data_IF_251629243473
#
_entry.id   IF_251629243473
#
_cell.length_a   1.000
_cell.length_b   1.000
_cell.length_c   1.000
_cell.angle_alpha   90.00
_cell.angle_beta   90.00
_cell.angle_gamma   90.00
#
_symmetry.space_group_name_H-M   'P 1'
#
loop_
_entity.id
_entity.type
_entity.pdbx_description
1 polymer ?
#
# COMPACT_ATOMS: atom_id res chain seq x y z
N UNK A 1 21.44 0.47 0.88
CA UNK A 1 21.35 -0.92 1.98
C UNK A 1 19.38 -0.51 1.84
N UNK A 2 18.98 -1.45 2.01
CA UNK A 2 17.89 -1.42 2.50
C UNK A 2 16.96 -1.36 3.98
N UNK A 3 16.45 -0.99 4.27
CA UNK A 3 16.46 -0.26 5.68
C UNK A 3 15.35 -2.18 6.47
N UNK A 4 15.97 -2.17 7.34
CA UNK A 4 15.47 -3.32 8.26
C UNK A 4 14.56 -2.98 9.50
N UNK A 5 13.23 -3.32 9.37
CA UNK A 5 12.54 -2.97 10.53
C UNK A 5 12.27 -3.48 11.83
N UNK A 6 12.28 -5.19 11.22
CA UNK A 6 12.51 -6.55 11.84
C UNK A 6 13.93 -7.82 11.22
N UNK A 7 14.10 -7.98 12.48
CA UNK A 7 15.37 -9.57 11.79
C UNK A 7 15.18 -10.20 13.05
N UNK A 8 15.24 -11.51 12.18
CA UNK A 8 15.83 -12.87 13.58
C UNK A 8 15.96 -13.85 12.54
N UNK A 9 16.16 -15.48 12.77
CA UNK A 9 16.36 -16.47 12.38
C UNK A 9 15.35 -16.68 11.36
N UNK A 10 13.90 -16.48 11.21
CA UNK A 10 13.26 -17.05 10.70
C UNK A 10 12.65 -15.91 9.71
N UNK A 11 12.82 -14.84 9.72
CA UNK A 11 12.23 -14.05 8.95
C UNK A 11 13.14 -12.77 9.25
N UNK A 12 12.55 -11.66 8.01
CA UNK A 12 13.19 -10.33 7.91
C UNK A 12 11.81 -9.36 7.56
N UNK A 13 11.58 -8.54 8.13
CA UNK A 13 11.00 -7.50 7.71
C UNK A 13 11.68 -6.14 7.03
N UNK A 14 11.33 -5.53 5.92
CA UNK A 14 12.02 -4.33 5.40
C UNK A 14 11.15 -3.16 5.13
N UNK A 15 11.35 -2.27 5.15
CA UNK A 15 10.68 -0.80 4.56
C UNK A 15 11.27 -0.90 3.31
N UNK A 16 10.31 -1.31 2.43
CA UNK A 16 10.21 -1.13 0.76
C UNK A 16 10.15 0.04 0.64
N UNK A 17 11.04 0.90 -0.24
CA UNK A 17 10.83 1.96 -1.21
C UNK A 17 9.90 2.07 -2.23
N UNK A 18 9.05 3.02 -2.78
CA UNK A 18 8.53 3.26 -3.66
C UNK A 18 9.38 2.86 -5.02
N UNK A 19 8.80 2.31 -5.77
CA UNK A 19 9.80 2.14 -7.48
C UNK A 19 10.54 1.24 -7.42
N UNK A 20 11.06 0.51 -6.67
CA UNK A 20 11.74 -1.09 -6.13
C UNK A 20 10.92 -1.52 -6.82
N UNK A 21 11.36 -2.54 -7.51
CA UNK A 21 10.33 -3.99 -8.55
C UNK A 21 10.75 -5.09 -7.55
N UNK A 22 10.11 -5.55 -6.70
CA UNK A 22 10.16 -7.25 -5.69
C UNK A 22 11.06 -8.26 -6.34
N UNK A 23 10.71 -8.40 -7.37
CA UNK A 23 11.68 -9.44 -8.18
C UNK A 23 11.47 -9.84 -9.66
N UNK A 24 11.91 -9.83 -10.63
CA UNK A 24 12.28 -10.38 -12.26
C UNK A 24 10.98 -10.90 -12.17
N UNK A 25 10.11 -10.23 -13.19
CA UNK A 25 9.41 -10.55 -13.87
C UNK A 25 8.87 -10.10 -15.39
N UNK A 26 8.07 -10.86 -16.61
CA UNK A 26 8.04 -10.04 -17.89
C UNK A 26 7.23 -8.75 -17.67
N UNK A 27 6.74 -8.53 -16.43
CA UNK A 27 6.36 -7.07 -16.86
C UNK A 27 6.68 -5.71 -16.36
N UNK A 28 8.19 -6.62 -15.58
CA UNK A 28 9.08 -5.14 -15.35
C UNK A 28 10.16 -5.30 -16.04
N UNK A 29 10.31 -4.94 -16.84
CA UNK A 29 11.45 -4.69 -18.11
C UNK A 29 13.23 -4.44 -17.51
N UNK A 30 13.54 -4.27 -17.88
CA UNK A 30 15.01 -3.67 -17.29
C UNK A 30 14.82 -2.52 -16.04
N UNK A 31 14.73 -3.39 -15.33
CA UNK A 31 14.96 -2.48 -13.77
C UNK A 31 16.79 -2.64 -13.47
N UNK A 32 17.06 -2.22 -13.09
CA UNK A 32 18.33 -1.98 -12.79
C UNK A 32 18.26 -2.64 -11.28
N UNK A 33 17.79 -2.65 -10.17
CA UNK A 33 17.55 -3.87 -9.10
C UNK A 33 16.70 -4.13 -8.65
N UNK A 34 16.72 -5.26 -8.23
CA UNK A 34 15.58 -6.03 -7.83
C UNK A 34 15.58 -6.25 -6.22
N UNK A 35 14.65 -5.91 -5.52
CA UNK A 35 14.43 -6.03 -3.59
C UNK A 35 15.07 -7.33 -3.78
N UNK A 36 14.83 -8.50 -4.20
CA UNK A 36 15.54 -9.75 -3.39
C UNK A 36 16.64 -10.02 -3.66
N UNK A 37 17.64 -9.58 -5.31
CA UNK A 37 18.76 -9.47 -5.09
C UNK A 37 19.93 -8.35 -4.59
N UNK A 38 19.04 -7.52 -4.13
CA UNK A 38 19.90 -6.79 -3.24
C UNK A 38 19.58 -6.84 -1.53
N UNK A 39 18.69 -7.65 -1.24
CA UNK A 39 18.53 -8.18 0.00
C UNK A 39 19.35 -9.77 0.43
N UNK A 40 19.71 -10.67 -0.93
CA UNK A 40 20.50 -11.43 -1.04
C UNK A 40 22.15 -10.87 -0.46
N UNK A 41 22.24 -9.79 -1.31
CA UNK A 41 23.81 -9.50 -0.89
C UNK A 41 23.46 -9.03 0.46
N UNK A 42 22.61 -8.25 0.83
CA UNK A 42 22.79 -7.36 2.02
C UNK A 42 22.96 -8.44 3.34
N UNK A 43 22.38 -9.69 3.05
CA UNK A 43 21.87 -10.46 4.49
C UNK A 43 22.87 -11.83 4.72
N UNK A 44 23.67 -11.34 3.09
CA UNK A 44 25.20 -12.70 2.91
C UNK A 44 23.67 -14.21 2.58
N UNK A 45 23.02 -14.12 1.94
CA UNK A 45 22.42 -15.21 1.65
C UNK A 45 21.07 -16.04 1.14
N UNK A 46 20.27 -16.68 0.77
CA UNK A 46 18.83 -16.69 0.17
C UNK A 46 18.17 -16.45 1.36
N UNK A 47 17.11 -15.57 0.60
CA UNK A 47 15.47 -14.75 1.21
C UNK A 47 14.45 -15.53 0.41
N UNK A 48 13.27 -16.00 0.56
CA UNK A 48 12.09 -16.33 0.35
C UNK A 48 10.80 -15.58 0.26
N UNK A 49 10.12 -15.02 -0.51
CA UNK A 49 9.01 -14.60 -0.42
C UNK A 49 7.94 -14.76 -0.03
N UNK A 50 6.93 -14.41 0.97
CA UNK A 50 5.80 -15.03 1.72
C UNK A 50 5.13 -13.92 0.97
N UNK A 51 5.19 -13.08 0.50
CA UNK A 51 3.93 -12.30 -0.15
C UNK A 51 4.97 -11.18 -0.93
N UNK A 52 3.63 -10.03 -1.52
CA UNK A 52 4.41 -9.01 -2.32
C UNK A 52 3.90 -7.88 -2.36
N UNK A 53 4.60 -6.75 -2.33
CA UNK A 53 4.52 -5.41 -3.12
C UNK A 53 4.42 -5.49 -4.24
N UNK A 54 3.62 -4.00 -4.68
CA UNK A 54 3.64 -3.78 -6.06
C UNK A 54 4.68 -2.78 -6.18
N UNK A 55 5.27 -2.38 -7.31
CA UNK A 55 6.57 -1.56 -7.88
C UNK A 55 6.46 -0.43 -6.52
N UNK A 56 5.35 0.11 -7.33
CA UNK A 56 4.55 1.70 -6.42
C UNK A 56 4.67 1.71 -5.61
N UNK A 57 4.25 0.50 -4.50
CA UNK A 57 4.32 0.77 -3.28
C UNK A 57 5.00 0.69 -2.33
N UNK A 58 5.00 1.50 -1.18
CA UNK A 58 6.02 1.55 -0.21
C UNK A 58 5.57 0.96 0.87
N UNK A 59 6.72 0.58 1.77
CA UNK A 59 6.27 0.20 3.46
C UNK A 59 6.37 -1.26 3.62
N UNK A 60 6.03 -1.86 4.78
CA UNK A 60 6.47 -3.48 5.04
C UNK A 60 6.42 -4.58 4.21
N UNK A 61 7.37 -5.13 3.83
CA UNK A 61 7.55 -6.81 3.09
C UNK A 61 8.27 -7.87 3.61
N UNK A 62 7.86 -8.40 3.96
CA UNK A 62 8.51 -9.65 5.20
C UNK A 62 8.73 -10.81 4.02
N UNK A 63 10.11 -11.27 4.24
CA UNK A 63 10.87 -12.17 3.33
C UNK A 63 11.18 -13.15 4.36
N UNK A 64 11.15 -14.53 4.18
CA UNK A 64 11.50 -15.98 4.97
C UNK A 64 13.40 -16.01 5.12
N UNK A 65 13.67 -16.17 5.81
CA UNK A 65 15.38 -17.08 5.98
C UNK A 65 15.12 -18.18 5.48
N UNK A 66 14.25 -19.32 5.18
CA UNK A 66 14.37 -20.30 4.40
C UNK A 66 12.72 -20.91 3.77
N UNK A 67 12.95 -21.96 3.04
CA UNK A 67 11.64 -21.81 2.44
C UNK A 67 10.52 -23.01 2.86
N UNK A 68 10.96 -23.20 4.50
CA UNK A 68 9.85 -23.87 5.44
C UNK A 68 9.19 -22.76 6.15
N UNK A 69 9.75 -21.33 6.58
CA UNK A 69 9.65 -20.17 6.72
C UNK A 69 8.18 -19.50 5.63
N UNK A 70 9.14 -19.62 4.38
CA UNK A 70 7.85 -18.99 3.62
C UNK A 70 6.48 -19.61 3.49
N UNK A 71 7.21 -21.11 3.47
CA UNK A 71 5.52 -22.46 4.17
C UNK A 71 4.59 -21.69 4.66
N UNK A 72 5.38 -21.66 5.69
CA UNK A 72 4.20 -21.12 7.37
C UNK A 72 3.64 -19.79 7.23
N UNK A 73 4.33 -18.96 6.78
CA UNK A 73 4.30 -18.10 6.42
C UNK A 73 3.04 -17.56 5.09
N UNK A 74 3.06 -18.56 4.40
CA UNK A 74 2.08 -18.34 3.08
C UNK A 74 1.06 -19.27 3.91
N UNK A 75 1.10 -19.89 4.58
CA UNK A 75 -0.44 -20.50 5.05
C UNK A 75 -1.20 -19.44 5.60
N UNK A 76 -0.62 -19.04 6.62
CA UNK A 76 -1.48 -17.82 7.21
C UNK A 76 -1.96 -16.93 6.18
N UNK A 77 -0.90 -16.17 5.23
CA UNK A 77 -1.49 -15.86 4.18
C UNK A 77 -2.83 -15.80 3.80
N UNK A 78 -3.04 -17.34 3.27
CA UNK A 78 -3.60 -17.93 2.58
C UNK A 78 -4.86 -18.04 3.62
N UNK A 79 -4.74 -18.66 5.07
CA UNK A 79 -5.93 -18.49 6.26
C UNK A 79 -6.54 -17.41 6.12
N UNK A 80 -5.28 -16.08 5.69
CA UNK A 80 -6.06 -14.38 6.24
C UNK A 80 -5.68 -14.13 7.49
N UNK A 81 -5.18 -15.08 8.11
CA UNK A 81 -4.41 -14.86 9.75
C UNK A 81 -3.58 -13.27 9.66
N UNK A 82 -3.18 -12.60 8.58
CA UNK A 82 -2.60 -11.70 8.26
C UNK A 82 -3.24 -10.64 8.11
N UNK A 83 -2.79 -9.59 9.24
CA UNK A 83 -3.63 -8.54 9.33
C UNK A 83 -2.38 -7.40 8.67
N UNK A 84 -3.54 -6.57 7.68
CA UNK A 84 -2.09 -5.41 6.67
C UNK A 84 -3.06 -3.80 6.85
N UNK A 85 -2.29 -2.84 6.91
CA UNK A 85 -3.36 -1.81 7.45
C UNK A 85 -2.14 -0.89 6.16
N UNK A 86 -2.71 -0.10 5.41
CA UNK A 86 -2.43 0.61 4.42
C UNK A 86 -2.55 1.37 4.48
N UNK A 87 -2.14 2.72 4.26
CA UNK A 87 -2.62 4.11 4.13
C UNK A 87 -2.31 4.66 2.63
N UNK A 88 -3.48 5.64 1.92
CA UNK A 88 -3.08 5.70 0.97
C UNK A 88 -3.94 7.26 0.50
N UNK A 89 -3.80 8.30 -0.19
CA UNK A 89 -4.39 9.50 -0.42
C UNK A 89 -4.86 9.71 -1.91
N UNK A 90 -5.87 9.53 -2.11
CA UNK A 90 -7.32 9.50 -2.79
C UNK A 90 -7.66 10.95 -3.24
N UNK A 91 -8.44 10.31 -4.63
CA UNK A 91 -8.78 11.73 -4.74
C UNK A 91 -10.59 11.96 -4.64
N UNK A 92 -11.02 12.70 -4.17
CA UNK A 92 -12.36 13.13 -3.75
C UNK A 92 -11.91 12.66 -2.17
N UNK A 93 -13.51 12.71 -1.69
CA UNK A 93 -13.65 12.49 -0.02
C UNK A 93 -14.82 11.04 -0.15
N UNK A 94 -14.01 10.06 0.06
CA UNK A 94 -15.41 8.80 0.25
C UNK A 94 -16.02 8.86 1.33
N UNK A 95 -17.33 8.63 0.55
CA UNK A 95 -18.52 8.59 1.52
C UNK A 95 -19.38 7.00 1.15
N UNK A 96 -19.97 6.89 2.22
CA UNK A 96 -19.24 6.90 3.84
C UNK A 96 -18.05 7.26 4.19
N UNK A 97 -18.11 7.66 5.44
CA UNK A 97 -16.72 7.46 6.20
C UNK A 97 -15.70 6.39 6.37
N UNK A 98 -16.47 5.97 6.08
CA UNK A 98 -15.56 4.05 6.43
C UNK A 98 -16.41 3.01 5.85
N UNK A 99 -16.34 1.73 5.50
CA UNK A 99 -16.98 0.86 3.97
C UNK A 99 -16.23 0.15 4.09
N UNK A 100 -16.80 -1.36 3.52
CA UNK A 100 -16.41 -1.97 2.77
C UNK A 100 -16.68 -2.55 1.29
N UNK A 101 -15.41 -2.24 -0.01
CA UNK A 101 -15.18 -2.18 -0.64
C UNK A 101 -15.29 -4.05 -1.20
N UNK A 102 -16.48 -5.04 -1.30
CA UNK A 102 -17.02 -5.76 -1.71
C UNK A 102 -16.85 -5.73 -2.95
N UNK A 103 -15.66 -6.47 -4.25
CA UNK A 103 -15.85 -6.25 -5.86
C UNK A 103 -14.83 -7.53 -5.61
N UNK A 104 -15.17 -8.58 -6.78
CA UNK A 104 -14.81 -9.48 -7.16
C UNK A 104 -13.39 -9.11 -8.09
N UNK A 105 -12.40 -9.23 -7.92
CA UNK A 105 -11.31 -8.81 -9.13
C UNK A 105 -10.67 -9.93 -9.79
N UNK A 106 -10.33 -10.12 -10.67
CA UNK A 106 -9.39 -10.83 -11.99
C UNK A 106 -8.18 -11.35 -11.04
N UNK A 107 -7.97 -12.40 -10.99
CA UNK A 107 -6.63 -13.56 -10.70
C UNK A 107 -5.07 -12.14 -10.87
N UNK A 108 -4.66 -12.99 -11.59
CA UNK A 108 -2.77 -12.77 -11.27
C UNK A 108 -2.87 -11.88 -13.08
N UNK A 109 -3.41 -12.19 -13.57
CA UNK A 109 -3.57 -11.40 -15.08
C UNK A 109 -5.23 -10.84 -15.35
N UNK A 110 -5.01 -9.83 -15.77
CA UNK A 110 -6.34 -9.03 -15.68
C UNK A 110 -7.29 -9.81 -16.47
N UNK A 111 -7.42 -10.91 -17.55
CA UNK A 111 -7.72 -11.45 -18.32
C UNK A 111 -8.39 -12.82 -17.42
N UNK A 112 -9.21 -13.13 -16.55
CA UNK A 112 -9.46 -14.40 -15.85
C UNK A 112 -10.77 -14.27 -14.68
N UNK A 113 -10.60 -15.60 -14.64
CA UNK A 113 -12.36 -15.57 -13.23
C UNK A 113 -12.32 -14.58 -12.33
N UNK A 114 -13.31 -14.13 -12.16
CA UNK A 114 -13.46 -13.04 -10.72
C UNK A 114 -13.37 -14.03 -9.48
N UNK A 115 -12.61 -13.58 -8.63
CA UNK A 115 -12.23 -14.49 -7.26
C UNK A 115 -12.48 -13.09 -6.33
N UNK A 116 -12.99 -13.55 -5.29
CA UNK A 116 -13.30 -12.47 -4.07
C UNK A 116 -12.24 -11.52 -3.35
N UNK A 117 -12.56 -10.28 -4.06
CA UNK A 117 -11.57 -9.38 -3.30
C UNK A 117 -12.65 -8.90 -2.35
N UNK A 118 -12.11 -7.96 -0.84
CA UNK A 118 -12.91 -7.55 0.03
C UNK A 118 -11.61 -6.40 1.06
N UNK A 119 -11.61 -5.22 0.52
CA UNK A 119 -11.21 -4.23 1.07
C UNK A 119 -12.26 -3.52 2.18
N UNK A 120 -11.13 -3.41 3.81
CA UNK A 120 -12.28 -1.79 4.13
C UNK A 120 -11.48 -0.70 4.20
N UNK A 121 -12.19 0.07 3.91
CA UNK A 121 -11.30 1.78 3.72
C UNK A 121 -12.07 2.82 5.29
N UNK A 122 -11.43 3.28 5.69
CA UNK A 122 -11.49 4.20 6.53
C UNK A 122 -11.01 5.84 6.42
N UNK A 123 -11.96 6.72 5.96
CA UNK A 123 -11.17 8.24 5.95
C UNK A 123 -10.47 8.70 7.13
N UNK A 124 -9.52 8.95 7.09
CA UNK A 124 -9.05 9.37 8.40
C UNK A 124 -8.92 11.06 8.24
N UNK A 125 -8.58 11.61 7.14
CA UNK A 125 -8.31 13.14 6.87
C UNK A 125 -9.16 13.77 5.57
N UNK A 126 -9.17 14.53 5.31
CA UNK A 126 -9.67 15.55 3.98
C UNK A 126 -9.11 16.99 3.69
N UNK A 127 -8.82 17.24 2.42
CA UNK A 127 -8.54 18.31 2.17
C UNK A 127 -8.95 18.80 0.97
N UNK A 128 -9.41 20.17 0.78
CA UNK A 128 -9.77 20.87 -0.36
C UNK A 128 -8.59 21.88 -0.34
N UNK A 129 -7.65 21.97 -2.02
CA UNK A 129 -6.71 22.87 -2.29
C UNK A 129 -7.61 23.68 -3.70
N UNK A 130 -7.44 24.61 -3.37
CA UNK A 130 -7.92 26.00 -4.37
C UNK A 130 -6.77 25.71 -5.55
N UNK A 131 -6.74 24.75 -6.42
CA UNK A 131 -6.01 24.39 -7.74
C UNK A 131 -6.86 24.10 -8.45
N UNK A 132 -7.40 25.12 -9.85
CA UNK A 132 -7.82 24.67 -10.52
C UNK A 132 -7.91 23.56 -11.45
N UNK A 133 -8.56 22.49 -11.71
CA UNK A 133 -8.64 21.49 -13.08
C UNK A 133 -9.84 21.21 -13.69
N UNK A 134 -9.96 21.48 -14.78
CA UNK A 134 -11.12 21.34 -15.84
C UNK A 134 -11.85 22.39 -15.28
N UNK A 135 -13.04 22.04 -15.15
CA UNK A 135 -14.19 22.80 -15.23
C UNK A 135 -14.38 22.84 -13.67
N UNK A 136 -13.57 22.62 -12.75
CA UNK A 136 -13.43 22.92 -11.28
C UNK A 136 -12.46 23.64 -10.81
N UNK A 137 -12.97 24.42 -9.84
CA UNK A 137 -11.76 25.23 -9.22
C UNK A 137 -11.13 25.30 -8.09
N UNK A 138 -12.12 23.91 -7.38
CA UNK A 138 -10.79 23.06 -6.43
C UNK A 138 -11.26 21.95 -6.46
N UNK A 139 -9.83 21.30 -5.44
CA UNK A 139 -9.94 19.93 -5.64
C UNK A 139 -9.75 19.20 -4.55
N UNK A 140 -10.51 17.99 -4.22
CA UNK A 140 -10.75 17.65 -2.69
C UNK A 140 -10.20 16.12 -2.74
N UNK A 141 -9.38 15.98 -2.09
CA UNK A 141 -8.60 14.69 -1.61
C UNK A 141 -8.87 14.39 0.02
N UNK A 142 -8.73 12.88 0.10
CA UNK A 142 -8.51 12.45 1.34
C UNK A 142 -7.41 11.20 1.42
N UNK A 143 -6.86 11.73 3.09
CA UNK A 143 -5.98 9.78 3.55
C UNK A 143 -6.93 9.20 4.08
N UNK A 144 -6.65 8.25 3.58
CA UNK A 144 -7.53 6.70 3.84
C UNK A 144 -6.91 5.71 4.24
N UNK A 145 -7.44 5.00 5.52
CA UNK A 145 -6.96 3.97 5.89
C UNK A 145 -7.51 2.33 5.08
N UNK A 146 -6.60 1.48 5.02
CA UNK A 146 -7.45 0.10 3.86
C UNK A 146 -6.22 -0.65 4.51
N UNK A 147 -7.79 -1.64 5.05
CA UNK A 147 -7.65 -2.89 5.49
C UNK A 147 -8.09 -4.18 4.41
N UNK A 148 -6.76 -4.76 3.67
CA UNK A 148 -7.08 -5.52 2.84
C UNK A 148 -7.77 -7.10 3.66
N UNK A 149 -8.88 -7.80 3.32
CA UNK A 149 -8.67 -8.96 4.14
C UNK A 149 -8.37 -10.27 3.29
N UNK A 150 -8.47 -10.20 1.73
CA UNK A 150 -7.74 -10.55 1.01
C UNK A 150 -6.59 -10.16 0.29
N UNK A 151 -6.10 -10.33 -0.97
CA UNK A 151 -4.81 -10.22 -1.41
C UNK A 151 -4.49 -10.54 -2.81
N UNK A 152 -5.11 -9.76 -3.62
CA UNK A 152 -5.27 -9.75 -5.01
C UNK A 152 -4.58 -9.46 -5.86
N UNK A 153 -4.32 -8.99 -7.23
CA UNK A 153 -3.41 -8.25 -7.65
C UNK A 153 -3.72 -6.89 -8.29
N UNK A 154 -3.24 -5.65 -7.09
CA UNK A 154 -3.53 -4.32 -7.23
C UNK A 154 -4.66 -3.86 -6.48
N UNK A 155 -5.37 -5.17 -5.45
CA UNK A 155 -6.38 -4.74 -4.90
C UNK A 155 -6.81 -3.99 -4.36
N UNK A 156 -6.26 -2.78 -3.41
CA UNK A 156 -6.26 -1.68 -2.84
C UNK A 156 -6.45 -0.87 -4.06
N UNK A 157 -5.92 -0.18 -5.03
CA UNK A 157 -5.96 0.37 -6.13
C UNK A 157 -7.19 0.68 -7.31
N UNK A 158 -7.40 -1.23 -7.32
CA UNK A 158 -8.87 -1.25 -7.90
C UNK A 158 -10.04 -0.69 -7.39
N UNK A 159 -9.79 -1.26 -5.94
CA UNK A 159 -11.35 -1.35 -5.33
C UNK A 159 -11.48 0.74 -4.87
N UNK A 160 -10.20 1.29 -5.19
CA UNK A 160 -10.33 2.66 -4.73
C UNK A 160 -10.64 3.10 -5.69
N UNK A 161 -10.46 3.14 -7.36
CA UNK A 161 -10.83 3.43 -8.69
C UNK A 161 -12.45 3.08 -8.95
N UNK A 162 -12.40 2.00 -7.83
CA UNK A 162 -14.04 1.35 -8.37
C UNK A 162 -15.36 2.21 -7.63
N UNK A 163 -15.17 2.34 -6.46
CA UNK A 163 -15.75 3.43 -6.03
C UNK A 163 -15.38 5.03 -6.31
N UNK A 164 -14.86 5.03 -7.15
CA UNK A 164 -14.42 6.43 -8.21
C UNK A 164 -13.25 7.73 -7.20
N UNK A 165 -12.54 7.02 -6.22
CA UNK A 165 -11.35 7.55 -5.24
C UNK A 165 -10.33 7.14 -5.64
N UNK A 166 -10.07 7.25 -6.71
CA UNK A 166 -8.60 6.66 -7.38
C UNK A 166 -7.16 6.88 -6.02
N UNK A 167 -6.27 6.69 -6.24
CA UNK A 167 -5.16 6.58 -5.58
C UNK A 167 -4.40 7.53 -6.51
N UNK A 168 -3.96 8.18 -5.64
CA UNK A 168 -2.84 9.58 -6.44
C UNK A 168 -1.88 9.26 -6.72
N UNK A 169 -0.99 9.37 -8.01
CA UNK A 169 0.31 8.76 -8.61
C UNK A 169 0.06 7.59 -8.83
N UNK A 170 -1.56 6.80 -8.90
CA UNK A 170 -1.45 5.19 -9.54
C UNK A 170 -1.26 5.97 -11.21
N UNK A 171 -0.97 5.39 -12.21
CA UNK A 171 -0.29 5.44 -13.53
C UNK A 171 -1.98 5.00 -14.00
N UNK A 172 -1.71 3.83 -13.62
CA UNK A 172 -3.40 2.71 -14.86
C UNK A 172 -4.61 2.61 -14.15
N UNK A 173 -4.69 2.50 -12.82
CA UNK A 173 -5.84 2.97 -12.02
C UNK A 173 -6.57 4.62 -11.68
N UNK A 174 -5.43 5.27 -11.53
CA UNK A 174 -5.31 6.68 -11.14
C UNK A 174 -5.96 8.05 -12.61
N UNK A 175 -5.84 8.86 -11.53
CA UNK A 175 -6.22 10.04 -12.83
C UNK A 175 -5.01 10.95 -13.21
N UNK A 176 -4.60 10.75 -14.44
CA UNK A 176 -3.31 11.47 -14.88
C UNK A 176 -3.18 12.68 -14.69
N UNK A 177 -4.76 13.40 -14.59
CA UNK A 177 -4.29 14.78 -14.29
C UNK A 177 -3.82 15.52 -12.92
N UNK A 178 -4.63 14.69 -12.23
CA UNK A 178 -4.57 14.64 -11.23
C UNK A 178 -2.96 14.57 -10.26
N UNK A 179 -2.41 13.20 -10.99
CA UNK A 179 -1.30 12.67 -10.68
C UNK A 179 -0.25 14.25 -11.23
N UNK A 180 -0.52 14.40 -12.33
CA UNK A 180 0.30 15.52 -12.88
C UNK A 180 0.19 16.64 -11.86
N UNK A 181 -1.11 17.71 -11.30
CA UNK A 181 -1.46 18.20 -10.40
C UNK A 181 -0.58 17.74 -8.85
N UNK A 182 -0.16 16.67 -9.03
CA UNK A 182 0.58 16.35 -7.32
C UNK A 182 1.76 16.71 -7.77
N UNK A 183 2.45 16.21 -9.27
CA UNK A 183 3.97 16.55 -9.46
C UNK A 183 4.08 18.18 -9.58
N UNK A 184 3.19 19.10 -9.94
CA UNK A 184 3.20 19.93 -10.32
C UNK A 184 3.35 20.64 -9.10
N UNK A 185 2.42 20.96 -7.85
CA UNK A 185 2.46 21.52 -7.35
C UNK A 185 2.81 21.29 -5.62
N UNK A 186 3.15 19.81 -5.75
CA UNK A 186 3.16 19.20 -4.29
C UNK A 186 4.48 18.39 -4.49
N UNK A 187 5.09 18.14 -5.52
CA UNK A 187 6.67 18.05 -5.83
C UNK A 187 6.18 16.17 -5.39
N UNK A 188 5.31 15.42 -5.64
CA UNK A 188 4.80 13.91 -5.26
C UNK A 188 4.87 13.67 -6.61
N UNK A 189 6.17 12.61 -7.11
CA UNK A 189 6.58 12.08 -8.20
C UNK A 189 6.11 10.41 -8.03
N UNK A 190 5.17 10.15 -6.98
CA UNK A 190 5.01 8.56 -6.87
C UNK A 190 3.72 8.46 -6.77
N UNK A 191 3.31 7.25 -6.07
CA UNK A 191 1.81 6.43 -6.20
C UNK A 191 1.88 6.46 -4.38
N UNK A 192 1.03 7.35 -3.96
CA UNK A 192 0.48 7.33 -2.48
C UNK A 192 0.02 6.32 -2.11
N UNK A 193 0.47 5.03 -2.10
CA UNK A 193 0.02 3.84 -1.54
C UNK A 193 1.65 3.25 -0.55
N UNK A 194 0.41 3.13 0.67
CA UNK A 194 2.22 2.83 2.19
C UNK A 194 1.27 1.42 2.60
N UNK A 195 1.80 0.50 2.41
CA UNK A 195 1.94 -0.87 3.74
C UNK A 195 2.08 -0.31 4.91
N UNK A 196 1.37 0.29 5.76
CA UNK A 196 2.15 0.95 7.23
C UNK A 196 2.42 -0.14 8.35
N UNK A 197 1.23 -0.90 8.48
CA UNK A 197 1.46 -2.33 9.47
C UNK A 197 1.07 -3.40 9.01
N UNK A 198 1.71 -4.54 9.54
CA UNK A 198 1.57 -5.93 9.23
C UNK A 198 1.53 -6.41 10.35
N UNK A 199 0.49 -7.38 10.44
CA UNK A 199 -0.17 -8.04 12.24
C UNK A 199 0.00 -9.49 11.56
N UNK A 200 0.83 -10.33 11.99
CA UNK A 200 0.69 -12.07 12.13
C UNK A 200 1.30 -12.68 13.29
N UNK A 201 0.95 -14.06 13.33
CA UNK A 201 1.44 -14.68 14.52
C UNK A 201 3.35 -15.16 13.77
N UNK A 202 3.88 -15.17 14.82
CA UNK A 202 5.72 -15.20 14.18
C UNK A 202 5.70 -17.07 13.62
N UNK A 203 5.96 -17.09 12.92
CA UNK A 203 6.55 -18.87 12.34
C UNK A 203 6.57 -19.99 12.86
N UNK A 204 7.93 -19.40 14.08
CA UNK A 204 7.96 -20.22 15.12
C UNK A 204 7.57 -19.75 16.26
N UNK A 205 7.56 -19.06 17.19
CA UNK A 205 7.04 -19.00 18.35
C UNK A 205 5.33 -18.74 18.51
N UNK A 206 4.65 -18.52 17.74
CA UNK A 206 3.61 -18.32 17.49
C UNK A 206 2.75 -16.95 17.98
N UNK A 207 3.75 -16.30 18.78
CA UNK A 207 3.75 -14.99 19.43
C UNK A 207 3.05 -13.95 18.54
N UNK A 208 2.23 -13.20 18.72
CA UNK A 208 1.85 -12.21 17.75
C UNK A 208 3.03 -11.32 17.86
N UNK A 209 3.05 -10.57 16.41
CA UNK A 209 4.17 -9.94 15.64
C UNK A 209 3.56 -8.78 14.82
N UNK A 210 3.87 -7.75 15.64
CA UNK A 210 3.29 -6.77 14.78
C UNK A 210 4.63 -5.75 13.99
N UNK A 211 4.65 -5.38 12.96
CA UNK A 211 5.89 -4.40 12.27
C UNK A 211 5.40 -2.95 11.51
N UNK A 212 5.55 -2.22 11.62
CA UNK A 212 5.09 -0.98 11.39
C UNK A 212 6.42 -0.25 10.47
N UNK A 213 6.25 0.10 9.21
CA UNK A 213 7.01 0.65 8.23
C UNK A 213 6.85 2.45 8.29
N UNK A 214 8.15 3.06 8.56
CA UNK A 214 7.72 4.91 8.70
C UNK A 214 7.58 5.25 7.15
N UNK A 215 6.86 6.06 7.34
CA UNK A 215 6.57 7.09 5.56
C UNK A 215 8.13 7.48 5.49
N UNK A 216 7.92 7.77 4.32
CA UNK A 216 8.82 8.07 3.26
C UNK A 216 8.62 9.47 3.23
N UNK A 217 9.58 10.40 3.18
CA UNK A 217 9.67 11.87 3.15
C UNK A 217 9.02 12.40 2.40
N UNK A 218 8.63 11.87 1.08
CA UNK A 218 7.39 12.65 -0.12
C UNK A 218 6.05 12.68 0.86
N UNK A 219 5.76 11.36 1.53
CA UNK A 219 5.03 10.82 2.21
C UNK A 219 4.54 11.65 3.32
N UNK A 220 5.53 11.74 4.08
CA UNK A 220 5.67 12.77 5.31
C UNK A 220 5.62 14.32 4.70
N UNK A 221 6.34 15.06 4.08
CA UNK A 221 5.78 15.84 4.03
C UNK A 221 4.85 16.34 3.36
N UNK A 222 3.97 15.58 2.42
CA UNK A 222 2.92 15.91 2.01
C UNK A 222 1.26 15.99 3.11
N UNK A 223 1.87 15.14 4.14
CA UNK A 223 0.97 15.03 5.31
C UNK A 223 1.08 16.47 6.00
N UNK A 224 2.19 16.88 6.10
CA UNK A 224 2.27 17.86 7.06
C UNK A 224 1.65 19.47 6.20
N UNK A 225 2.24 19.30 4.85
CA UNK A 225 1.74 19.96 4.27
C UNK A 225 -0.36 20.40 4.25
N UNK A 226 -0.28 19.43 4.05
CA UNK A 226 -2.31 19.25 4.95
C UNK A 226 -2.44 19.20 5.52
N UNK A 227 -1.55 19.33 6.77
CA UNK A 227 -1.95 19.39 8.22
C UNK A 227 -2.73 18.19 8.71
N UNK A 228 -1.95 17.07 8.05
CA UNK A 228 -2.89 15.47 8.04
C UNK A 228 -1.81 14.83 9.08
N UNK A 229 -2.47 13.97 10.35
CA UNK A 229 -1.87 13.21 11.01
C UNK A 229 -2.20 11.43 10.42
N UNK A 230 -1.81 10.53 10.64
CA UNK A 230 -2.11 9.25 10.50
C UNK A 230 -2.84 8.46 11.20
N UNK A 231 -2.51 9.21 12.38
CA UNK A 231 -2.97 8.16 14.17
C UNK A 231 -4.25 9.23 14.35
N UNK A 232 -4.40 10.66 13.49
CA UNK A 232 -5.63 11.07 14.28
C UNK A 232 -7.03 9.84 14.08
N UNK A 233 -7.73 10.45 15.18
CA UNK A 233 -9.14 9.75 15.49
C UNK A 233 -10.03 10.29 14.32
N UNK A 234 -11.04 9.58 13.66
CA UNK A 234 -11.78 9.66 12.18
C UNK A 234 -12.18 11.56 12.37
N UNK A 235 -12.27 12.23 11.76
CA UNK A 235 -12.66 13.28 12.01
C UNK A 235 -14.23 13.60 12.03
N UNK A 236 -15.04 14.09 12.56
CA UNK A 236 -16.24 14.04 13.76
C UNK A 236 -16.98 14.96 11.91
N UNK A 237 -17.97 13.91 11.65
CA UNK A 237 -19.32 14.16 10.06
C UNK A 237 -19.85 15.88 10.77
N UNK A 238 -19.22 16.70 9.92
CA UNK A 238 -19.85 18.06 9.96
C UNK A 238 -21.14 17.54 9.73
N UNK A 239 -21.78 17.77 11.12
CA UNK A 239 -23.38 17.85 11.04
C UNK A 239 -24.44 18.46 9.54
N UNK A 240 -24.89 18.06 8.80
CA UNK A 240 -25.72 18.62 7.53
C UNK A 240 -26.40 20.10 7.99
N UNK A 241 -25.76 20.95 7.75
CA UNK A 241 -26.30 22.18 8.06
C UNK A 241 -27.51 22.39 6.79
#
# INVERSE_FOLDING_TARGET
MLEILFQDDALVAINKPAGLAVHRSKLVGHADAFLVDLLREQLGGTVYLAHRLDRATSGVLLVARSAAMAGALGEQFMGRDVHKQYLAVVRGWPEPTEGLVDYPLPGSRETGPRREARTHYRRLATVEVPIALGRYPQQRYALVECTPETGRFRQIRKHMAHIHHPIIGDCQHGRSDHNRLFKQYFGCHRMLLHAQRITLAHPVSGAPLTIEAPLDEAFTALLQRFGWSPDAPSAPERAAS
#
